data_IF_757524134745
#
_entry.id   IF_757524134745
#
_cell.length_a   1.000
_cell.length_b   1.000
_cell.length_c   1.000
_cell.angle_alpha   90.00
_cell.angle_beta   90.00
_cell.angle_gamma   90.00
#
_symmetry.space_group_name_H-M   'P 1'
#
loop_
_entity.id
_entity.type
_entity.pdbx_description
1 polymer ?
#
# COMPACT_ATOMS: atom_id res chain seq x y z
N UNK A 1 4.16 -2.61 12.69
CA UNK A 1 4.02 -2.44 10.98
C UNK A 1 3.38 -4.03 10.54
N UNK A 2 2.42 -3.44 9.52
CA UNK A 2 1.96 -4.27 8.38
C UNK A 2 1.75 -4.03 7.56
N UNK A 3 2.75 -5.33 7.05
CA UNK A 3 2.89 -5.60 5.16
C UNK A 3 1.82 -6.29 4.64
N UNK A 4 1.04 -5.80 3.68
CA UNK A 4 0.77 -6.85 3.15
C UNK A 4 0.67 -6.39 1.30
N UNK A 5 1.06 -7.75 0.88
CA UNK A 5 1.67 -7.90 -0.24
C UNK A 5 0.13 -7.90 -1.08
N UNK A 6 0.45 -7.59 -2.00
CA UNK A 6 -1.05 -7.17 -3.28
C UNK A 6 -0.43 -8.39 -4.45
N UNK A 7 -0.32 -9.56 -4.51
CA UNK A 7 -0.29 -10.43 -5.01
C UNK A 7 -1.70 -10.83 -5.48
N UNK A 8 -2.64 -10.32 -6.55
CA UNK A 8 -3.79 -10.86 -7.07
C UNK A 8 -3.61 -11.08 -8.66
N UNK A 9 -3.03 -12.29 -9.01
CA UNK A 9 -2.88 -12.88 -10.27
C UNK A 9 -4.43 -13.48 -10.58
N UNK A 10 -5.64 -12.87 -10.02
CA UNK A 10 -6.53 -13.72 -10.14
C UNK A 10 -8.18 -12.56 -10.47
N UNK A 11 -7.66 -11.47 -11.27
CA UNK A 11 -8.88 -10.46 -10.96
C UNK A 11 -8.86 -9.06 -11.13
N UNK A 12 -9.46 -8.18 -11.24
CA UNK A 12 -9.39 -6.62 -10.69
C UNK A 12 -8.71 -6.81 -9.24
N UNK A 13 -7.56 -6.94 -8.78
CA UNK A 13 -7.11 -6.81 -7.53
C UNK A 13 -8.17 -5.77 -6.51
N UNK A 14 -8.07 -6.41 -5.26
CA UNK A 14 -8.90 -5.69 -4.53
C UNK A 14 -8.58 -4.19 -4.15
N UNK A 15 -7.30 -4.04 -4.56
CA UNK A 15 -7.16 -2.59 -4.35
C UNK A 15 -6.44 -2.01 -6.06
N UNK A 16 -7.10 -2.52 -6.85
CA UNK A 16 -6.94 -1.63 -8.26
C UNK A 16 -7.41 -0.06 -8.15
N UNK A 17 -8.06 0.55 -6.98
CA UNK A 17 -8.49 1.81 -6.66
C UNK A 17 -7.48 2.46 -5.75
N UNK A 18 -6.08 1.67 -5.06
CA UNK A 18 -5.03 2.60 -4.24
C UNK A 18 -4.54 3.73 -5.33
N UNK A 19 -4.77 3.45 -6.77
CA UNK A 19 -4.39 4.58 -7.73
C UNK A 19 -4.85 5.78 -6.90
N UNK A 20 -6.68 5.64 -6.66
CA UNK A 20 -7.39 6.46 -6.01
C UNK A 20 -7.11 7.25 -4.96
N UNK A 21 -6.44 6.45 -4.07
CA UNK A 21 -5.47 7.42 -2.87
C UNK A 21 -5.42 8.24 -2.80
N UNK A 22 -5.24 9.47 -2.07
CA UNK A 22 -4.40 10.57 -2.14
C UNK A 22 -4.10 10.61 -0.40
N UNK A 23 -2.68 12.13 -0.61
CA UNK A 23 -2.45 12.32 0.83
C UNK A 23 -3.51 12.84 1.66
N UNK A 24 -3.57 12.52 2.54
CA UNK A 24 -4.84 12.53 3.53
C UNK A 24 -6.06 11.45 3.25
N UNK A 25 -6.16 10.81 2.76
CA UNK A 25 -7.25 9.61 2.60
C UNK A 25 -7.09 9.29 3.50
N UNK A 26 -8.41 8.05 4.28
CA UNK A 26 -8.34 7.26 5.40
C UNK A 26 -8.32 6.04 4.80
N UNK A 27 -7.65 4.95 5.31
CA UNK A 27 -7.61 3.61 5.36
C UNK A 27 -8.10 2.97 6.47
N UNK A 28 -9.29 1.98 6.08
CA UNK A 28 -10.11 1.34 7.32
C UNK A 28 -9.31 -0.64 6.96
N UNK A 29 -9.01 -0.74 8.39
CA UNK A 29 -8.48 -2.11 8.56
C UNK A 29 -9.13 -2.68 9.84
N UNK A 30 -9.73 -4.06 9.26
CA UNK A 30 -10.88 -4.65 10.53
C UNK A 30 -10.46 -6.01 10.90
N UNK A 31 -9.92 -5.93 11.91
CA UNK A 31 -9.42 -7.30 12.48
C UNK A 31 -10.77 -8.44 12.43
N UNK A 32 -10.29 -9.40 13.16
CA UNK A 32 -10.83 -10.79 12.79
C UNK A 32 -12.35 -10.91 13.94
N UNK A 33 -11.75 -9.46 14.78
CA UNK A 33 -12.50 -9.60 15.99
C UNK A 33 -13.13 -8.39 15.62
N UNK A 34 -13.63 -7.91 14.56
CA UNK A 34 -14.25 -6.89 14.33
C UNK A 34 -14.28 -5.75 14.26
N UNK A 35 -12.71 -5.66 15.07
CA UNK A 35 -12.20 -4.03 15.38
C UNK A 35 -11.75 -3.26 14.15
N UNK A 36 -11.89 -1.90 14.27
CA UNK A 36 -11.84 -1.49 13.16
C UNK A 36 -10.48 -0.30 13.33
N UNK A 37 -9.39 -0.27 12.77
CA UNK A 37 -8.28 0.87 12.68
C UNK A 37 -8.27 1.83 11.80
N UNK A 38 -8.00 2.84 11.87
CA UNK A 38 -7.91 3.73 10.96
C UNK A 38 -6.86 4.13 10.86
N UNK A 39 -6.27 4.44 9.63
CA UNK A 39 -4.63 4.95 8.78
C UNK A 39 -5.10 5.94 8.50
N UNK A 40 -4.32 7.35 8.57
CA UNK A 40 -4.24 8.04 7.48
C UNK A 40 -2.81 8.34 6.71
N UNK A 41 -3.20 8.67 5.44
CA UNK A 41 -2.13 8.36 4.05
C UNK A 41 -1.72 9.66 4.78
N UNK A 42 -0.01 9.67 4.79
CA UNK A 42 0.83 10.64 4.44
C UNK A 42 1.65 10.58 3.41
N UNK A 43 2.17 9.72 2.95
CA UNK A 43 2.72 9.33 1.45
C UNK A 43 2.33 8.39 0.50
N UNK A 44 2.67 9.18 -0.43
CA UNK A 44 2.13 8.30 -1.74
C UNK A 44 3.82 8.28 -2.67
N UNK A 45 4.38 7.18 -2.80
CA UNK A 45 5.97 7.33 -3.71
C UNK A 45 5.75 5.59 -4.75
N UNK A 46 5.86 6.38 -5.92
CA UNK A 46 5.67 4.93 -6.84
C UNK A 46 7.41 5.33 -7.57
N UNK A 47 7.57 3.66 -7.52
CA UNK A 47 9.35 3.26 -7.99
C UNK A 47 8.86 2.62 -8.96
N UNK A 48 9.83 2.45 -9.85
CA UNK A 48 10.04 1.53 -10.72
C UNK A 48 10.60 -0.35 -10.03
N UNK A 49 9.52 -0.85 -10.54
CA UNK A 49 9.79 -2.84 -10.08
C UNK A 49 11.37 -2.76 -9.74
N UNK A 50 12.64 -2.27 -10.91
CA UNK A 50 13.55 -3.07 -11.33
C UNK A 50 14.75 -1.87 -10.41
N UNK A 51 14.19 -1.23 -9.56
CA UNK A 51 14.79 -0.39 -8.13
C UNK A 51 14.36 -0.58 -7.19
N UNK A 52 13.12 -1.18 -6.81
CA UNK A 52 12.37 -1.33 -5.94
C UNK A 52 13.45 -0.57 -4.53
N UNK A 53 13.32 -0.10 -3.47
CA UNK A 53 14.21 0.32 -2.31
C UNK A 53 13.22 -0.33 -1.34
N UNK A 54 13.16 -2.16 -1.77
CA UNK A 54 13.02 -2.88 -0.59
C UNK A 54 13.01 -2.80 1.23
N UNK A 55 14.75 -2.21 0.98
CA UNK A 55 14.88 -2.40 2.42
C UNK A 55 14.13 -0.63 2.96
N UNK A 56 14.16 0.47 2.17
CA UNK A 56 13.62 1.22 2.91
C UNK A 56 12.09 0.43 3.00
N UNK A 57 11.54 0.42 1.99
CA UNK A 57 9.80 0.21 1.96
C UNK A 57 9.85 -1.10 3.09
N UNK A 58 10.41 -2.24 3.67
CA UNK A 58 10.29 -3.06 4.45
C UNK A 58 10.73 -2.65 5.85
N UNK A 59 11.87 -1.43 6.03
CA UNK A 59 12.26 -1.07 7.14
C UNK A 59 11.36 -1.05 8.42
N UNK A 60 11.61 -1.52 9.38
CA UNK A 60 11.04 -1.39 10.59
C UNK A 60 10.78 0.26 10.83
N UNK A 61 9.33 0.22 11.20
CA UNK A 61 8.68 1.66 11.46
C UNK A 61 8.85 1.64 13.20
N UNK A 62 9.38 3.04 13.64
CA UNK A 62 9.09 3.09 15.38
C UNK A 62 7.45 3.53 15.76
N UNK A 63 6.66 3.28 14.55
CA UNK A 63 5.54 3.93 14.81
C UNK A 63 4.28 2.56 14.30
N UNK A 64 3.15 3.06 14.62
CA UNK A 64 2.16 1.83 13.96
C UNK A 64 1.84 2.57 12.78
N UNK A 65 2.45 2.34 11.47
CA UNK A 65 2.72 2.39 10.42
C UNK A 65 2.01 0.84 9.40
N UNK A 66 1.16 1.52 8.42
CA UNK A 66 0.37 0.86 7.32
C UNK A 66 1.23 0.93 5.95
N UNK A 67 1.79 -0.06 5.36
CA UNK A 67 2.18 0.17 4.07
C UNK A 67 1.69 -0.48 3.12
N UNK A 68 1.05 -0.29 2.30
CA UNK A 68 0.29 -0.64 1.02
C UNK A 68 0.85 -0.72 -0.28
N UNK A 69 0.68 -1.84 -0.94
CA UNK A 69 1.82 -1.78 -1.81
C UNK A 69 1.19 -2.52 -3.42
N UNK A 70 0.88 -1.72 -4.73
CA UNK A 70 0.28 -1.92 -5.83
C UNK A 70 0.75 -1.72 -6.74
N UNK A 71 1.04 -3.07 -7.71
CA UNK A 71 1.53 -2.69 -9.44
C UNK A 71 0.79 -1.50 -10.00
N UNK A 72 1.99 -0.46 -10.51
CA UNK A 72 1.46 0.78 -11.27
C UNK A 72 2.30 1.20 -12.58
N UNK A 73 1.69 1.99 -13.78
CA UNK A 73 2.48 2.45 -14.49
C UNK A 73 2.28 1.78 -15.70
N UNK A 74 3.13 1.70 -17.19
CA UNK A 74 3.19 0.89 -18.06
C UNK A 74 2.75 -0.66 -17.90
N UNK A 75 1.62 -0.95 -18.60
CA UNK A 75 1.94 -2.88 -18.86
C UNK A 75 2.81 -2.77 -19.81
N UNK A 76 3.47 -3.62 -18.98
CA UNK A 76 4.82 -4.52 -20.03
C UNK A 76 4.48 -5.68 -20.45
N UNK A 77 3.95 -5.69 -22.10
CA UNK A 77 3.10 -7.15 -22.40
C UNK A 77 4.32 -8.00 -22.35
N UNK A 78 5.53 -7.79 -22.81
CA UNK A 78 7.12 -8.93 -22.75
C UNK A 78 6.76 -9.30 -21.40
N UNK A 79 7.25 -8.80 -20.16
CA UNK A 79 7.18 -8.94 -18.70
C UNK A 79 5.86 -9.83 -18.24
N UNK A 80 4.49 -9.07 -18.86
CA UNK A 80 2.90 -9.65 -18.30
C UNK A 80 2.80 -9.32 -17.45
N UNK A 81 3.52 -7.53 -16.85
CA UNK A 81 3.33 -6.91 -15.57
C UNK A 81 3.30 -5.54 -15.76
N UNK A 82 2.73 -4.94 -14.86
CA UNK A 82 3.03 -3.21 -14.65
C UNK A 82 4.68 -3.01 -14.35
N UNK A 83 4.88 -2.17 -14.70
CA UNK A 83 6.86 -1.74 -14.64
C UNK A 83 6.82 -0.98 -13.24
N UNK A 84 6.12 -0.26 -12.79
CA UNK A 84 6.29 0.18 -11.49
C UNK A 84 5.04 -0.32 -10.24
N UNK A 85 5.94 0.00 -8.99
CA UNK A 85 4.88 -0.30 -7.63
C UNK A 85 4.61 1.43 -7.52
N UNK A 86 2.92 1.81 -7.02
CA UNK A 86 2.65 2.32 -6.26
C UNK A 86 2.85 2.09 -4.43
N UNK A 87 3.49 2.93 -3.78
CA UNK A 87 3.47 2.42 -2.03
C UNK A 87 2.71 3.91 -1.72
N UNK A 88 1.96 2.88 -0.59
CA UNK A 88 1.10 3.98 -0.04
C UNK A 88 1.64 4.21 1.31
N UNK A 89 1.84 4.99 2.33
CA UNK A 89 2.53 5.18 3.68
C UNK A 89 1.47 5.70 4.44
N UNK A 90 0.80 5.33 5.42
CA UNK A 90 0.04 5.43 6.61
C UNK A 90 -0.19 5.44 7.95
N UNK A 91 0.26 6.28 8.50
CA UNK A 91 -0.33 6.08 10.29
C UNK A 91 -1.42 6.09 10.89
N UNK A 92 -1.10 5.11 11.61
CA UNK A 92 -2.97 5.04 12.31
C UNK A 92 -3.63 6.30 13.08
N UNK A 93 -4.44 6.80 12.61
CA UNK A 93 -4.84 8.06 13.06
C UNK A 93 -5.45 7.53 14.72
N UNK A 94 -4.67 7.91 15.72
CA UNK A 94 -5.33 7.56 16.99
C UNK A 94 -7.01 7.59 17.11
N UNK A 95 -7.64 6.37 17.78
CA UNK A 95 -8.55 5.77 17.33
C UNK A 95 -9.32 6.84 18.68
N UNK A 96 -10.37 8.10 18.51
CA UNK A 96 -11.09 8.70 19.12
C UNK A 96 -11.61 8.20 20.25
N UNK A 97 -11.39 8.67 21.68
CA UNK A 97 -12.12 7.62 22.33
C UNK A 97 -13.36 6.92 23.01
#
# INVERSE_FOLDING_TARGET
MIVGHVDSYTGPGVFYRLRDLAVGGDVQVRDIAGKVWRFRVYRLSEYPKATFPSGEVYAPSHRAELRLITCTGVFDQRAGSYRDNLVAYATLSGGGS
#
